data_IF_563452131160
#
_entry.id   IF_563452131160
#
_cell.length_a   1.000
_cell.length_b   1.000
_cell.length_c   1.000
_cell.angle_alpha   90.00
_cell.angle_beta   90.00
_cell.angle_gamma   90.00
#
_symmetry.space_group_name_H-M   'P 1'
#
loop_
_entity.id
_entity.type
_entity.pdbx_description
1 polymer ?
#
# COMPACT_ATOMS: atom_id res chain seq x y z
N UNK A 1 21.23 30.61 -6.46
CA UNK A 1 20.16 30.78 -5.42
C UNK A 1 20.33 29.56 -4.48
N UNK A 2 21.00 29.74 -3.23
CA UNK A 2 21.27 28.37 -2.71
C UNK A 2 19.96 28.38 -2.09
N UNK A 3 19.95 26.37 -1.98
CA UNK A 3 18.77 26.47 -1.12
C UNK A 3 19.30 26.17 -0.18
N UNK A 4 18.64 27.32 1.67
CA UNK A 4 18.60 27.04 2.79
C UNK A 4 18.09 25.27 3.11
N UNK A 5 18.48 24.78 3.13
CA UNK A 5 18.33 23.42 3.92
C UNK A 5 18.15 24.03 5.26
N UNK A 6 16.55 23.41 5.66
CA UNK A 6 16.31 23.63 7.14
C UNK A 6 17.41 22.04 7.93
N UNK A 7 17.54 21.74 7.69
CA UNK A 7 19.64 20.47 8.25
C UNK A 7 20.24 21.21 7.69
N UNK A 8 20.79 22.33 8.39
CA UNK A 8 21.94 22.83 7.82
C UNK A 8 23.07 22.27 8.88
N UNK A 9 22.86 21.31 9.93
CA UNK A 9 23.77 20.82 11.26
C UNK A 9 23.25 20.20 11.53
N UNK A 10 24.19 19.17 11.97
CA UNK A 10 24.02 17.80 13.34
C UNK A 10 22.99 18.46 14.06
N UNK A 11 23.05 19.75 14.98
CA UNK A 11 22.34 20.13 15.79
C UNK A 11 20.85 19.72 14.96
N UNK A 12 20.32 20.93 13.88
CA UNK A 12 18.94 21.01 13.54
C UNK A 12 18.39 19.53 12.72
N UNK A 13 19.51 18.59 12.84
CA UNK A 13 19.29 17.54 12.36
C UNK A 13 18.57 16.45 13.32
N UNK A 14 19.36 16.64 14.21
CA UNK A 14 18.92 15.69 16.10
C UNK A 14 17.47 16.11 16.59
N UNK A 15 17.16 17.85 16.10
CA UNK A 15 16.16 18.62 16.69
C UNK A 15 14.61 18.17 15.91
N UNK A 16 14.97 18.24 14.46
CA UNK A 16 13.68 17.64 13.47
C UNK A 16 13.67 16.23 14.16
N UNK A 17 14.71 14.96 14.11
CA UNK A 17 14.13 13.78 14.65
C UNK A 17 13.36 13.87 16.11
N UNK A 18 13.87 14.49 17.16
CA UNK A 18 13.44 14.88 18.04
C UNK A 18 11.63 15.23 18.29
N UNK A 19 11.20 16.51 17.14
CA UNK A 19 10.08 16.76 16.92
C UNK A 19 9.42 15.83 16.43
N UNK A 20 9.90 14.77 15.24
CA UNK A 20 9.26 13.83 14.25
C UNK A 20 8.89 12.82 15.68
N UNK A 21 9.94 12.24 16.46
CA UNK A 21 9.94 11.21 17.26
C UNK A 21 8.37 11.71 18.08
N UNK A 22 8.35 12.98 18.40
CA UNK A 22 7.71 13.52 19.71
C UNK A 22 6.11 14.12 18.44
N UNK A 23 6.16 14.11 17.24
CA UNK A 23 4.85 13.58 16.58
C UNK A 23 4.18 12.32 15.97
N UNK A 24 5.04 11.43 16.38
CA UNK A 24 4.94 9.97 16.13
C UNK A 24 5.55 8.93 17.19
N UNK A 25 5.13 9.37 18.34
CA UNK A 25 5.59 8.54 20.02
C UNK A 25 5.81 6.91 19.53
N UNK A 26 6.38 6.39 19.61
CA UNK A 26 6.53 4.83 19.60
C UNK A 26 5.50 4.24 20.95
N UNK A 27 5.15 4.81 20.93
CA UNK A 27 3.85 4.44 21.56
C UNK A 27 2.17 4.68 20.95
N UNK A 28 2.73 5.13 19.69
CA UNK A 28 1.40 4.83 18.60
C UNK A 28 1.82 4.00 17.52
N UNK A 29 1.36 2.36 18.74
CA UNK A 29 1.12 1.43 18.14
C UNK A 29 -0.11 2.21 17.58
N UNK A 30 -0.36 2.55 15.96
CA UNK A 30 -2.01 2.96 15.65
C UNK A 30 -2.51 2.24 16.73
N UNK A 31 -3.59 2.48 17.35
CA UNK A 31 -4.35 1.84 18.06
C UNK A 31 -5.12 1.60 17.21
N UNK A 32 -5.02 -0.03 17.12
CA UNK A 32 -5.98 -0.43 15.90
C UNK A 32 -7.50 -0.58 16.33
N UNK A 33 -8.22 0.22 16.68
CA UNK A 33 -9.56 0.34 16.79
C UNK A 33 -9.87 -0.15 16.05
N UNK A 34 -10.66 -1.64 16.14
CA UNK A 34 -11.15 -2.72 15.20
C UNK A 34 -12.77 -2.17 15.30
N UNK A 35 -12.91 -0.86 15.69
CA UNK A 35 -14.09 -0.41 14.97
C UNK A 35 -13.82 0.95 13.83
N UNK A 36 -12.23 0.58 13.56
CA UNK A 36 -12.42 1.51 11.81
C UNK A 36 -13.44 0.60 10.90
N UNK A 37 -14.42 1.61 10.55
CA UNK A 37 -15.68 1.39 9.57
C UNK A 37 -14.83 1.05 8.24
N UNK A 38 -15.27 0.03 7.26
CA UNK A 38 -15.27 -0.38 6.36
C UNK A 38 -14.62 0.86 5.40
N UNK A 39 -13.70 1.22 4.82
CA UNK A 39 -13.43 1.79 3.88
C UNK A 39 -12.55 1.67 2.58
N UNK A 40 -13.38 0.83 2.39
CA UNK A 40 -12.98 0.29 0.48
C UNK A 40 -13.85 -0.78 0.42
N UNK A 41 -14.83 -0.17 -0.22
CA UNK A 41 -16.04 -0.67 -0.94
C UNK A 41 -15.84 -1.29 -2.33
N UNK A 42 -16.93 -2.48 -2.94
CA UNK A 42 -16.85 -2.89 -4.03
C UNK A 42 -18.29 -1.77 -4.68
N UNK A 43 -18.06 -1.54 -5.55
CA UNK A 43 -19.28 -1.45 -6.13
C UNK A 43 -20.58 -2.16 -6.70
N UNK A 44 -21.65 -1.90 -5.78
CA UNK A 44 -22.60 -2.28 -5.83
C UNK A 44 -23.51 -2.83 -7.46
N UNK A 45 -23.69 -4.07 -7.36
CA UNK A 45 -23.88 -5.17 -8.72
C UNK A 45 -24.99 -4.15 -9.70
N UNK A 46 -26.07 -3.62 -9.19
CA UNK A 46 -26.90 -2.45 -9.80
C UNK A 46 -26.01 -1.23 -10.43
N UNK A 47 -25.53 -1.15 -10.37
CA UNK A 47 -24.56 -0.16 -10.95
C UNK A 47 -23.89 -0.63 -12.01
N UNK A 48 -22.87 -1.64 -11.32
CA UNK A 48 -21.39 -2.35 -12.25
C UNK A 48 -22.35 -3.15 -13.18
N UNK A 49 -23.68 -3.32 -13.39
CA UNK A 49 -24.26 -4.19 -14.57
C UNK A 49 -24.73 -2.99 -15.47
N UNK A 50 -25.01 -2.07 -15.29
CA UNK A 50 -25.51 -0.97 -16.22
C UNK A 50 -24.24 -0.98 -17.19
N UNK A 51 -22.78 -0.57 -16.58
CA UNK A 51 -22.07 -0.41 -17.43
C UNK A 51 -20.78 -0.95 -17.92
N UNK A 52 -20.75 -2.24 -17.49
CA UNK A 52 -19.39 -3.04 -16.51
C UNK A 52 -17.64 -2.41 -17.03
N UNK A 53 -17.82 -1.64 -18.04
CA UNK A 53 -16.39 -1.07 -18.36
C UNK A 53 -16.29 0.60 -17.90
N UNK A 54 -16.99 0.63 -16.92
CA UNK A 54 -16.57 1.66 -16.11
C UNK A 54 -16.43 1.85 -14.94
N UNK A 55 -16.18 0.39 -14.27
CA UNK A 55 -16.01 0.25 -12.88
C UNK A 55 -15.15 -1.17 -12.98
N UNK A 56 -14.90 -1.93 -14.06
CA UNK A 56 -13.53 -2.22 -14.15
C UNK A 56 -12.18 -1.16 -14.16
N UNK A 57 -11.46 -2.01 -13.63
CA UNK A 57 -9.60 -1.08 -14.16
C UNK A 57 -9.75 -1.11 -15.82
N UNK A 58 -8.94 -0.07 -16.31
CA UNK A 58 -8.59 -0.32 -17.50
C UNK A 58 -7.20 -0.15 -17.68
N UNK A 59 -6.19 0.12 -16.40
CA UNK A 59 -5.37 0.48 -16.94
C UNK A 59 -4.50 -0.21 -15.45
N UNK A 60 -4.88 0.00 -14.17
CA UNK A 60 -4.44 -0.45 -13.09
C UNK A 60 -5.07 -0.51 -12.33
N UNK A 61 -5.59 -2.60 -11.76
CA UNK A 61 -5.90 -2.21 -10.51
C UNK A 61 -5.45 -2.95 -9.69
N UNK A 62 -6.03 -2.13 -8.26
CA UNK A 62 -5.37 -2.20 -7.16
C UNK A 62 -6.37 -2.65 -6.18
N UNK A 63 -5.33 -3.83 -5.38
CA UNK A 63 -6.13 -4.80 -4.00
C UNK A 63 -6.49 -5.31 -4.36
N UNK A 64 -7.08 -6.68 -3.02
CA UNK A 64 -7.45 -7.91 -3.70
C UNK A 64 -8.79 -7.88 -4.71
N UNK A 65 -10.01 -6.88 -4.66
CA UNK A 65 -10.87 -7.19 -5.24
C UNK A 65 -10.83 -6.80 -6.96
N UNK A 66 -9.37 -6.92 -7.84
CA UNK A 66 -9.23 -6.77 -8.79
C UNK A 66 -7.75 -7.33 -8.89
N UNK A 67 -7.61 -8.22 -7.88
CA UNK A 67 -6.73 -9.05 -8.32
C UNK A 67 -7.04 -11.05 -8.44
N UNK A 68 -6.29 -12.03 -8.98
CA UNK A 68 -6.24 -13.09 -9.19
C UNK A 68 -7.20 -13.09 -10.50
N UNK A 69 -8.43 -12.54 -11.02
CA UNK A 69 -8.87 -12.24 -11.98
C UNK A 69 -8.07 -12.29 -13.62
N UNK A 70 -8.31 -13.33 -14.15
CA UNK A 70 -7.51 -13.39 -15.19
C UNK A 70 -7.71 -12.37 -16.64
N UNK A 71 -8.41 -11.69 -16.55
CA UNK A 71 -8.58 -10.23 -17.42
C UNK A 71 -7.37 -9.53 -16.65
N UNK A 72 -6.93 -9.08 -15.52
CA UNK A 72 -6.19 -8.39 -15.37
C UNK A 72 -4.51 -8.93 -14.91
N UNK A 73 -4.15 -10.04 -15.74
CA UNK A 73 -3.13 -10.62 -15.76
C UNK A 73 -2.03 -9.74 -16.11
N UNK A 74 -2.00 -9.27 -17.43
CA UNK A 74 -1.70 -8.54 -17.80
C UNK A 74 -0.66 -7.16 -17.26
N UNK A 75 -1.94 -6.28 -16.64
CA UNK A 75 -1.63 -5.44 -15.68
C UNK A 75 -0.72 -5.71 -14.09
N UNK A 76 -1.37 -7.11 -14.10
CA UNK A 76 -0.03 -7.80 -12.66
C UNK A 76 1.29 -7.63 -13.39
N UNK A 77 1.79 -8.11 -14.55
CA UNK A 77 3.12 -8.06 -15.06
C UNK A 77 3.69 -7.13 -15.26
N UNK A 78 2.95 -5.99 -15.65
CA UNK A 78 3.56 -4.86 -15.46
C UNK A 78 3.75 -4.07 -13.76
N UNK A 79 3.02 -4.08 -13.21
CA UNK A 79 3.61 -3.92 -12.11
C UNK A 79 4.48 -4.82 -11.44
N UNK A 80 5.06 -6.08 -11.68
CA UNK A 80 5.87 -6.70 -10.83
C UNK A 80 6.76 -6.50 -11.92
N UNK A 81 6.81 -6.06 -12.95
CA UNK A 81 7.98 -5.63 -14.07
C UNK A 81 8.82 -4.49 -13.63
N UNK A 82 7.79 -3.25 -13.15
CA UNK A 82 8.57 -1.94 -12.68
C UNK A 82 8.50 -2.04 -11.23
N UNK A 83 8.13 -2.61 -10.40
CA UNK A 83 8.47 -2.90 -8.69
C UNK A 83 9.69 -3.82 -8.56
N UNK A 84 10.11 -4.88 -10.04
CA UNK A 84 11.28 -4.97 -9.73
C UNK A 84 12.50 -4.50 -10.40
N UNK A 85 12.31 -2.86 -11.28
CA UNK A 85 13.55 -2.47 -11.56
C UNK A 85 13.46 -1.22 -10.49
N UNK A 86 12.67 -0.75 -9.83
CA UNK A 86 12.65 -0.22 -8.80
C UNK A 86 13.50 -1.08 -7.82
N UNK A 87 13.41 -1.96 -6.87
CA UNK A 87 14.12 -2.54 -6.13
C UNK A 87 15.67 -2.48 -6.63
N UNK A 88 15.85 -3.20 -8.02
CA UNK A 88 17.14 -3.60 -8.81
C UNK A 88 18.08 -1.83 -8.46
N UNK A 89 17.29 -0.78 -8.78
CA UNK A 89 18.33 0.35 -9.12
C UNK A 89 18.56 0.54 -7.41
N UNK A 90 17.47 0.75 -6.35
CA UNK A 90 17.48 1.13 -4.71
C UNK A 90 18.74 0.07 -4.22
N UNK A 91 19.18 -1.05 -4.58
CA UNK A 91 19.93 -1.90 -3.97
C UNK A 91 19.29 -2.59 -2.90
N UNK A 92 17.94 -2.75 -2.43
CA UNK A 92 17.32 -2.13 -1.31
C UNK A 92 16.45 -4.08 -1.03
N UNK A 93 16.63 -5.14 -0.22
CA UNK A 93 16.20 -6.25 -0.15
C UNK A 93 14.86 -6.09 0.61
N UNK A 94 14.09 -4.57 0.35
CA UNK A 94 13.16 -4.66 1.40
C UNK A 94 12.07 -5.03 0.71
N UNK A 95 11.60 -5.75 -0.06
CA UNK A 95 9.96 -6.28 -0.48
C UNK A 95 10.21 -7.28 0.81
N UNK A 96 10.65 -7.82 1.01
CA UNK A 96 10.35 -9.00 2.20
C UNK A 96 10.02 -8.34 3.30
N UNK A 97 10.84 -7.31 3.85
CA UNK A 97 10.44 -6.34 4.88
C UNK A 97 8.82 -5.67 4.98
N UNK A 98 8.77 -5.06 3.54
CA UNK A 98 7.44 -4.50 3.31
C UNK A 98 6.45 -5.85 3.55
N UNK A 99 6.74 -7.02 2.94
CA UNK A 99 5.59 -7.59 3.21
C UNK A 99 5.17 -8.36 5.09
N UNK A 100 6.23 -8.66 5.29
CA UNK A 100 6.55 -8.88 6.85
C UNK A 100 5.79 -7.97 7.84
N UNK A 101 5.98 -6.46 7.35
CA UNK A 101 5.19 -5.34 8.14
C UNK A 101 4.11 -5.55 7.68
N UNK A 102 3.41 -5.40 6.60
CA UNK A 102 2.21 -6.00 6.17
C UNK A 102 1.24 -6.82 6.87
N UNK A 103 2.54 -7.71 6.97
CA UNK A 103 1.73 -9.26 7.83
C UNK A 103 1.56 -8.93 9.19
N UNK A 104 2.17 -8.18 9.76
CA UNK A 104 1.36 -7.31 11.21
C UNK A 104 0.50 -6.63 11.02
N UNK A 105 0.36 -6.25 10.09
CA UNK A 105 -0.92 -4.84 10.38
C UNK A 105 -2.35 -5.67 9.51
N UNK A 106 -1.84 -7.18 8.81
CA UNK A 106 -2.74 -7.55 8.35
C UNK A 106 -4.36 -7.76 8.71
N UNK A 107 -4.42 -7.94 9.88
CA UNK A 107 -6.38 -7.61 9.97
C UNK A 107 -6.94 -6.94 9.88
N UNK A 108 -6.27 -5.49 10.05
CA UNK A 108 -6.07 -4.35 9.95
C UNK A 108 -6.91 -4.12 8.48
N UNK A 109 -5.62 -4.05 7.76
CA UNK A 109 -5.78 -3.86 6.39
C UNK A 109 -7.25 -4.67 5.53
N UNK A 110 -7.37 -5.64 6.37
CA UNK A 110 -8.54 -6.99 5.99
C UNK A 110 -9.77 -5.98 6.25
N UNK A 111 -9.82 -5.73 7.73
CA UNK A 111 -11.13 -5.23 8.41
C UNK A 111 -11.25 -3.84 7.53
N UNK A 112 -11.04 -3.00 6.84
CA UNK A 112 -10.78 -1.77 6.16
C UNK A 112 -11.50 -2.32 4.90
N UNK A 113 -12.27 -3.32 4.10
CA UNK A 113 -12.47 -3.84 3.13
C UNK A 113 -14.15 -4.46 3.46
N UNK A 114 -14.74 -3.79 2.96
CA UNK A 114 -16.46 -4.10 3.09
C UNK A 114 -17.02 -5.24 2.67
N UNK A 115 -16.25 -6.42 2.30
CA UNK A 115 -16.54 -7.89 1.97
C UNK A 115 -15.42 -8.49 2.50
N UNK A 116 -15.59 -9.87 3.10
CA UNK A 116 -14.80 -10.91 3.68
C UNK A 116 -13.89 -11.57 2.48
N UNK A 117 -12.67 -11.13 2.39
CA UNK A 117 -11.41 -11.84 1.70
C UNK A 117 -10.82 -13.05 2.14
N UNK A 118 -12.02 -13.92 0.93
CA UNK A 118 -11.17 -15.36 1.26
C UNK A 118 -9.48 -15.80 0.81
N UNK A 119 -8.64 -14.93 1.10
CA UNK A 119 -7.02 -14.84 1.17
C UNK A 119 -6.34 -15.34 2.22
N UNK A 120 -5.25 -16.01 2.18
CA UNK A 120 -4.10 -16.15 2.94
C UNK A 120 -3.47 -14.27 3.38
N UNK A 121 -3.28 -14.72 4.61
CA UNK A 121 -2.68 -13.12 4.86
C UNK A 121 -1.67 -12.66 4.23
N UNK A 122 -0.18 -13.42 4.43
CA UNK A 122 0.56 -13.33 3.48
C UNK A 122 0.05 -13.12 2.21
N UNK A 123 -0.78 -14.08 1.36
CA UNK A 123 -1.06 -13.38 -0.10
C UNK A 123 -1.65 -11.89 -0.21
N UNK A 124 -2.62 -11.59 0.90
CA UNK A 124 -2.99 -10.28 1.06
C UNK A 124 -1.93 -9.14 1.29
N UNK A 125 -0.98 -9.60 2.17
CA UNK A 125 0.22 -9.20 2.23
C UNK A 125 0.96 -8.57 0.39
N UNK A 126 1.33 -9.54 0.32
CA UNK A 126 2.16 -9.62 -1.11
C UNK A 126 1.30 -8.25 -2.30
N UNK A 127 -0.20 -8.39 -2.15
CA UNK A 127 -1.08 -7.82 -2.73
C UNK A 127 -0.92 -6.66 -2.51
N UNK A 128 -0.84 -5.97 -1.40
CA UNK A 128 -0.72 -4.82 -1.12
C UNK A 128 0.60 -4.40 -1.05
N UNK A 129 2.03 -5.10 -1.03
CA UNK A 129 3.20 -4.65 -0.91
C UNK A 129 3.69 -4.38 -2.53
N UNK A 130 3.12 -5.09 -3.74
CA UNK A 130 3.37 -4.77 -5.02
C UNK A 130 2.52 -3.81 -5.23
N UNK A 131 1.24 -3.75 -4.88
CA UNK A 131 0.85 -2.31 -5.31
C UNK A 131 0.94 -0.91 -5.08
N UNK A 132 1.35 -1.14 -3.64
CA UNK A 132 2.10 -0.01 -3.04
C UNK A 132 3.57 0.79 -4.15
N UNK A 133 4.48 -0.63 -3.40
CA UNK A 133 5.62 -0.25 -4.34
C UNK A 133 5.56 0.24 -5.77
N UNK A 134 4.40 -0.22 -6.89
CA UNK A 134 4.29 -0.03 -7.95
C UNK A 134 3.78 1.62 -7.92
N UNK A 135 2.82 1.90 -6.97
CA UNK A 135 2.32 3.95 -6.75
C UNK A 135 3.64 4.38 -6.51
N UNK A 136 4.79 3.52 -5.88
CA UNK A 136 5.71 4.62 -5.39
C UNK A 136 6.56 4.70 -6.42
N UNK A 137 7.07 3.66 -7.31
CA UNK A 137 8.24 3.72 -8.64
C UNK A 137 7.35 5.23 -9.62
N UNK A 138 6.23 5.81 -9.56
CA UNK A 138 5.41 6.92 -10.04
C UNK A 138 5.73 8.52 -9.14
#
# INVERSE_FOLDING_TARGET
MSSNSILGSAESEKRWVLEMDKNFPPEHTVDIDFQTPFCVFRVPESLSETKPEAYAPQQIGLGPYHHLRPEFYMMQKEKLAAVRKFLNQEKQNTIQQVVEALMEWEPVLRACYDQYLDLHAKTLAWILAIDGLYLLQF
#
